data_IF_616895722898
#
_entry.id   IF_616895722898
#
_cell.length_a   1.000
_cell.length_b   1.000
_cell.length_c   1.000
_cell.angle_alpha   90.00
_cell.angle_beta   90.00
_cell.angle_gamma   90.00
#
_symmetry.space_group_name_H-M   'P 1'
#
loop_
_entity.id
_entity.type
_entity.pdbx_description
1 polymer ?
#
# COMPACT_ATOMS: atom_id res chain seq x y z
N UNK A 1 17.03 16.43 13.84
CA UNK A 1 18.83 15.35 13.89
C UNK A 1 18.75 13.79 13.92
N UNK A 2 19.22 13.52 13.06
CA UNK A 2 18.77 11.52 12.99
C UNK A 2 20.29 11.48 12.87
N UNK A 3 20.50 10.55 13.92
CA UNK A 3 22.05 9.80 14.78
C UNK A 3 22.51 8.67 13.59
N UNK A 4 23.64 8.61 13.01
CA UNK A 4 24.07 7.40 12.41
C UNK A 4 24.21 6.15 13.35
N UNK A 5 23.70 4.75 13.45
CA UNK A 5 23.47 3.99 14.53
C UNK A 5 24.76 3.42 14.69
N UNK A 6 25.70 3.58 13.81
CA UNK A 6 26.91 3.05 14.16
C UNK A 6 27.93 3.91 14.76
N UNK A 7 27.81 5.46 14.95
CA UNK A 7 28.68 5.87 15.26
C UNK A 7 28.28 7.03 16.20
N UNK A 8 26.63 7.26 16.25
CA UNK A 8 26.07 8.31 16.75
C UNK A 8 26.30 9.55 16.09
N UNK A 9 26.72 10.13 15.39
CA UNK A 9 26.87 11.32 14.49
C UNK A 9 25.94 12.25 14.43
N UNK A 10 25.34 13.06 13.92
CA UNK A 10 24.28 13.72 14.07
C UNK A 10 24.74 14.23 12.81
N UNK A 11 23.52 13.98 11.68
CA UNK A 11 23.82 14.55 10.05
C UNK A 11 22.44 15.15 9.96
N UNK A 12 22.34 16.05 9.18
CA UNK A 12 21.06 16.64 8.39
C UNK A 12 20.33 15.58 7.35
N UNK A 13 19.20 15.49 7.40
CA UNK A 13 18.21 14.30 6.90
C UNK A 13 17.14 14.98 6.28
N UNK A 14 16.88 14.51 5.23
CA UNK A 14 15.08 15.25 4.24
C UNK A 14 14.56 14.30 5.02
N UNK A 15 13.30 14.61 5.69
CA UNK A 15 11.93 13.79 5.95
C UNK A 15 10.95 13.87 4.54
N UNK A 16 10.69 13.08 3.71
CA UNK A 16 9.34 13.39 2.92
C UNK A 16 7.92 13.05 3.61
N UNK A 17 7.33 13.59 4.41
CA UNK A 17 6.18 12.80 4.44
C UNK A 17 4.81 13.19 3.22
N UNK A 18 4.53 11.79 3.52
CA UNK A 18 3.58 11.85 2.46
C UNK A 18 2.19 10.84 2.77
N UNK A 19 0.75 11.29 2.12
CA UNK A 19 -0.69 10.77 2.92
C UNK A 19 -0.34 9.58 2.55
N UNK A 20 -1.36 8.81 3.59
CA UNK A 20 -1.97 7.53 3.77
C UNK A 20 -2.12 6.93 1.92
N UNK A 21 -1.34 5.72 2.05
CA UNK A 21 -2.05 5.36 0.44
C UNK A 21 -2.32 4.00 0.75
N UNK A 22 -3.33 3.26 0.04
CA UNK A 22 -3.74 2.16 -0.48
C UNK A 22 -3.43 1.39 -1.76
N UNK A 23 -3.02 -0.04 -1.41
CA UNK A 23 -3.30 -0.80 -3.17
C UNK A 23 -3.88 -2.01 -2.77
N UNK A 24 -4.49 -2.11 -3.87
CA UNK A 24 -5.62 -3.07 -3.88
C UNK A 24 -5.37 -4.69 -5.03
N UNK A 25 -5.17 -5.41 -4.62
CA UNK A 25 -4.84 -6.39 -5.08
C UNK A 25 -6.67 -7.34 -5.68
N UNK A 26 -7.00 -7.20 -6.82
CA UNK A 26 -8.37 -7.11 -7.13
C UNK A 26 -7.70 -8.96 -7.51
N UNK A 27 -8.85 -10.20 -7.10
CA UNK A 27 -8.94 -11.99 -7.35
C UNK A 27 -10.51 -11.52 -8.27
N UNK A 28 -9.95 -11.93 -9.80
CA UNK A 28 -11.34 -12.64 -10.01
C UNK A 28 -12.20 -13.63 -9.39
N UNK A 29 -13.19 -14.36 -10.12
CA UNK A 29 -13.77 -15.52 -9.54
C UNK A 29 -12.82 -16.71 -10.26
N UNK A 30 -11.96 -16.41 -10.84
CA UNK A 30 -11.17 -17.74 -11.54
C UNK A 30 -9.80 -17.55 -11.01
N UNK A 31 -9.62 -16.80 -10.09
CA UNK A 31 -8.12 -16.39 -9.07
C UNK A 31 -7.11 -15.98 -9.83
N UNK A 32 -7.52 -14.55 -10.65
CA UNK A 32 -6.86 -14.16 -11.40
C UNK A 32 -6.33 -13.01 -10.88
N UNK A 33 -5.18 -11.96 -11.39
CA UNK A 33 -4.89 -10.60 -10.63
C UNK A 33 -4.86 -9.61 -11.95
N UNK A 34 -6.13 -8.70 -11.50
CA UNK A 34 -5.92 -7.77 -12.08
C UNK A 34 -5.08 -6.28 -12.02
N UNK A 35 -4.21 -6.66 -13.26
CA UNK A 35 -3.22 -5.28 -13.01
C UNK A 35 -3.19 -4.14 -13.86
N UNK A 36 -2.98 -2.86 -13.89
CA UNK A 36 -3.13 -2.05 -14.99
C UNK A 36 -1.69 -1.26 -15.37
N UNK A 37 -1.91 -0.25 -16.29
CA UNK A 37 -0.33 0.21 -16.59
C UNK A 37 -0.70 1.52 -16.34
N UNK A 38 0.49 1.75 -15.48
CA UNK A 38 0.62 3.50 -15.24
C UNK A 38 1.65 4.39 -15.65
N UNK A 39 1.67 5.47 -16.04
CA UNK A 39 2.82 5.94 -16.51
C UNK A 39 3.68 6.89 -15.48
N UNK A 40 5.06 6.49 -15.05
CA UNK A 40 5.40 6.52 -13.99
C UNK A 40 6.92 7.64 -14.18
N UNK A 41 6.17 9.05 -13.90
CA UNK A 41 7.33 10.70 -14.17
C UNK A 41 8.32 10.26 -13.57
N UNK A 42 8.77 9.52 -12.43
CA UNK A 42 10.08 9.34 -12.20
C UNK A 42 10.92 9.01 -12.84
N UNK A 43 10.53 7.72 -13.11
CA UNK A 43 11.10 7.04 -14.27
C UNK A 43 11.21 6.70 -15.67
N UNK A 44 9.67 7.68 -16.29
CA UNK A 44 9.33 8.60 -17.46
C UNK A 44 9.00 6.77 -18.43
N UNK A 45 8.55 6.18 -17.83
CA UNK A 45 7.98 4.89 -18.33
C UNK A 45 6.64 4.40 -17.60
N UNK A 46 5.83 3.24 -18.81
CA UNK A 46 4.95 2.59 -18.31
C UNK A 46 5.27 1.60 -17.72
N UNK A 47 4.41 1.41 -15.82
CA UNK A 47 4.65 -0.03 -15.26
C UNK A 47 3.25 -0.22 -15.43
N UNK A 48 3.44 -1.92 -15.16
CA UNK A 48 2.45 -2.44 -15.05
C UNK A 48 2.69 -3.25 -13.28
N UNK A 49 1.09 -2.58 -12.71
CA UNK A 49 1.14 -2.15 -11.44
C UNK A 49 -0.17 -2.52 -11.31
N UNK A 50 -0.51 -3.07 -9.55
CA UNK A 50 -1.66 -3.00 -9.30
C UNK A 50 -2.40 -2.08 -8.90
N UNK A 51 -3.57 -1.53 -8.78
CA UNK A 51 -4.44 -0.49 -8.80
C UNK A 51 -4.10 0.22 -7.01
N UNK A 52 -4.50 1.37 -7.50
CA UNK A 52 -3.61 1.78 -5.43
C UNK A 52 -4.08 3.70 -5.70
N UNK A 53 -3.76 4.03 -4.57
CA UNK A 53 -4.23 5.82 -4.63
C UNK A 53 -4.13 6.00 -3.12
N UNK A 54 -4.11 7.22 -2.97
CA UNK A 54 -4.17 8.19 -2.15
C UNK A 54 -5.20 7.80 -0.90
N UNK A 55 -5.42 7.81 0.74
CA UNK A 55 -6.23 8.09 1.08
C UNK A 55 -6.51 9.17 1.22
N UNK A 56 -7.75 9.43 1.19
CA UNK A 56 -8.61 11.29 1.55
C UNK A 56 -8.30 11.43 3.13
N UNK A 57 -8.18 12.51 3.56
CA UNK A 57 -8.83 13.01 5.14
C UNK A 57 -9.61 12.36 5.01
N UNK A 58 -10.11 11.75 6.53
CA UNK A 58 -10.51 10.75 7.01
C UNK A 58 -11.60 10.21 5.85
N UNK A 59 -11.03 9.49 5.33
CA UNK A 59 -11.49 8.47 4.30
C UNK A 59 -11.08 7.18 5.00
N UNK A 60 -12.12 6.16 4.94
CA UNK A 60 -11.26 4.87 5.66
C UNK A 60 -11.29 4.01 4.31
N UNK A 61 -9.43 3.22 4.59
CA UNK A 61 -8.98 2.66 3.98
C UNK A 61 -9.71 2.13 2.92
N UNK A 62 -10.47 1.32 3.54
CA UNK A 62 -11.26 0.23 2.59
C UNK A 62 -12.23 0.92 1.63
N UNK A 63 -12.52 2.10 1.80
CA UNK A 63 -13.68 2.82 0.95
C UNK A 63 -12.42 3.24 -0.13
N UNK A 64 -11.33 3.76 -0.03
CA UNK A 64 -10.75 3.96 -0.55
C UNK A 64 -10.21 3.23 -1.59
N UNK A 65 -10.01 2.31 -1.26
CA UNK A 65 -10.09 0.77 -2.06
C UNK A 65 -11.04 0.64 -2.93
N UNK A 66 -12.07 0.57 -2.32
CA UNK A 66 -12.91 0.33 -3.41
C UNK A 66 -12.85 1.21 -4.17
N UNK A 67 -13.04 2.91 -4.09
CA UNK A 67 -12.84 3.81 -4.66
C UNK A 67 -11.90 3.65 -5.95
N UNK A 68 -10.58 3.51 -5.73
CA UNK A 68 -9.09 3.18 -6.56
C UNK A 68 -9.60 2.45 -7.72
N UNK A 69 -9.79 1.12 -7.24
CA UNK A 69 -10.20 -0.06 -7.92
C UNK A 69 -11.47 0.46 -9.04
N UNK A 70 -12.28 1.41 -9.02
CA UNK A 70 -13.38 1.59 -9.81
C UNK A 70 -13.04 2.72 -10.78
N UNK A 71 -12.19 3.71 -10.30
CA UNK A 71 -11.55 4.44 -11.35
C UNK A 71 -10.87 4.22 -11.75
N UNK A 72 -10.09 2.79 -11.76
CA UNK A 72 -8.71 2.96 -12.46
C UNK A 72 -9.08 1.58 -13.19
N UNK A 73 -9.99 1.21 -12.66
CA UNK A 73 -10.30 -0.43 -13.65
C UNK A 73 -11.86 -0.39 -14.52
N UNK A 74 -12.41 0.28 -13.61
CA UNK A 74 -14.14 0.43 -13.78
C UNK A 74 -14.62 -0.88 -13.75
N UNK A 75 -14.53 -1.45 -12.43
CA UNK A 75 -14.89 -2.71 -12.18
C UNK A 75 -15.78 -2.42 -10.96
N UNK A 76 -17.22 -2.49 -10.91
CA UNK A 76 -18.22 -2.49 -10.34
C UNK A 76 -18.68 -3.22 -9.31
N UNK A 77 -17.91 -4.28 -9.30
CA UNK A 77 -18.51 -5.82 -8.78
C UNK A 77 -18.58 -5.82 -7.31
N UNK A 78 -19.47 -6.44 -6.40
CA UNK A 78 -19.08 -6.65 -4.95
C UNK A 78 -17.86 -6.65 -4.17
N UNK A 79 -17.31 -5.70 -3.82
CA UNK A 79 -15.92 -5.84 -3.51
C UNK A 79 -15.67 -6.21 -2.23
N UNK A 80 -15.24 -7.35 -1.58
CA UNK A 80 -14.88 -7.21 0.11
C UNK A 80 -13.53 -6.96 0.20
N UNK A 81 -13.13 -6.37 0.59
CA UNK A 81 -11.91 -5.19 0.94
C UNK A 81 -11.67 -6.32 2.39
N UNK A 82 -10.33 -6.96 2.51
CA UNK A 82 -9.73 -7.01 3.47
C UNK A 82 -8.09 -6.37 3.73
N UNK A 83 -8.46 -5.78 5.04
CA UNK A 83 -7.27 -4.96 5.21
C UNK A 83 -6.37 -6.34 6.08
N UNK A 84 -4.87 -5.99 5.92
CA UNK A 84 -4.02 -7.13 6.25
C UNK A 84 -2.88 -5.71 6.78
N UNK A 85 -2.73 -6.26 8.71
CA UNK A 85 -1.64 -5.60 9.28
C UNK A 85 -0.47 -5.99 8.53
N UNK A 86 0.45 -4.37 7.98
CA UNK A 86 1.81 -5.18 7.58
C UNK A 86 2.62 -5.98 8.27
N UNK A 87 2.59 -6.35 9.64
CA UNK A 87 3.61 -6.94 10.84
C UNK A 87 3.11 -8.32 10.22
N UNK A 88 1.81 -8.56 10.03
CA UNK A 88 1.65 -10.31 9.29
C UNK A 88 2.40 -10.42 7.89
N UNK A 89 2.59 -9.22 7.08
CA UNK A 89 3.28 -9.38 5.64
C UNK A 89 4.48 -10.51 5.60
N UNK A 90 5.33 -10.34 6.86
CA UNK A 90 6.73 -10.98 6.21
C UNK A 90 6.16 -12.65 6.80
N UNK A 91 5.41 -12.74 7.38
CA UNK A 91 4.95 -14.15 7.85
C UNK A 91 3.73 -14.72 6.65
N UNK A 92 3.47 -14.09 5.80
CA UNK A 92 2.11 -14.48 4.53
C UNK A 92 3.04 -14.65 3.66
N UNK A 93 4.29 -14.49 3.51
CA UNK A 93 5.50 -14.47 2.48
C UNK A 93 5.90 -16.03 2.94
N UNK A 94 6.37 -16.25 4.21
CA UNK A 94 7.34 -17.23 4.63
C UNK A 94 6.67 -18.51 4.58
N UNK A 95 5.25 -17.98 5.11
CA UNK A 95 4.20 -19.35 4.51
C UNK A 95 3.43 -19.78 3.15
N UNK A 96 4.54 -19.26 2.12
CA UNK A 96 3.60 -18.90 1.00
C UNK A 96 2.55 -19.06 0.59
N UNK A 97 1.75 -18.40 1.27
CA UNK A 97 0.34 -17.63 1.07
C UNK A 97 0.62 -15.94 0.40
N UNK A 98 2.00 -16.08 0.13
CA UNK A 98 1.74 -14.70 -1.33
C UNK A 98 3.59 -15.65 -1.64
N UNK A 99 2.97 -16.46 -2.94
CA UNK A 99 4.19 -16.36 -3.29
C UNK A 99 4.12 -16.00 -5.20
N UNK A 100 4.09 -15.20 -5.07
CA UNK A 100 4.39 -14.05 -6.12
C UNK A 100 5.37 -12.99 -6.15
N UNK A 101 5.96 -12.38 -6.74
CA UNK A 101 6.31 -11.19 -6.41
C UNK A 101 5.60 -9.93 -6.12
N UNK A 102 5.13 -9.07 -4.82
CA UNK A 102 4.34 -8.13 -4.93
C UNK A 102 4.49 -7.63 -3.87
N UNK A 103 5.56 -6.15 -4.34
CA UNK A 103 5.82 -5.14 -3.78
C UNK A 103 4.65 -3.99 -3.55
N UNK A 104 3.94 -4.28 -2.26
CA UNK A 104 3.26 -3.28 -1.85
C UNK A 104 3.39 -2.66 -0.01
N UNK A 105 3.86 -1.52 -0.40
CA UNK A 105 4.17 -1.23 0.97
C UNK A 105 3.73 0.42 1.27
N UNK A 106 2.58 0.46 2.26
CA UNK A 106 2.47 1.75 2.76
C UNK A 106 2.22 1.99 3.90
N UNK A 107 2.76 2.47 4.85
CA UNK A 107 2.83 2.09 6.63
C UNK A 107 2.04 3.43 6.85
N UNK A 108 1.26 3.91 7.62
CA UNK A 108 0.40 5.19 8.09
C UNK A 108 1.04 4.46 9.55
N UNK A 109 1.41 5.39 10.82
CA UNK A 109 1.32 5.13 12.41
C UNK A 109 0.30 6.13 13.18
N UNK A 110 -0.29 6.01 13.49
CA UNK A 110 -1.26 6.70 14.56
C UNK A 110 -1.69 5.08 15.91
N UNK A 111 -0.34 6.23 17.03
CA UNK A 111 -0.28 5.74 17.78
C UNK A 111 -1.17 5.65 18.95
N UNK A 112 -1.39 4.64 19.83
CA UNK A 112 -2.68 4.64 20.49
C UNK A 112 -2.22 5.05 21.86
N UNK A 113 -2.63 6.39 22.23
CA UNK A 113 -2.65 6.52 23.92
C UNK A 113 -3.86 5.61 24.22
N UNK A 114 -3.67 5.34 25.62
CA UNK A 114 -4.61 4.18 26.54
C UNK A 114 -6.15 4.40 26.28
N UNK A 115 -6.45 3.03 26.35
CA UNK A 115 -7.63 2.91 27.19
C UNK A 115 -7.35 1.55 27.82
N UNK A 116 -7.58 1.65 29.50
CA UNK A 116 -8.31 0.69 30.26
C UNK A 116 -9.73 0.08 29.62
#
# INVERSE_FOLDING_TARGET
MSADPRDGRAHDFYVIEAPDWINVIPLTARGEVVLIEQYRHGTEEISLEIPGGMVDEGEEPSDAAARELLEETGWTEQTVVRLTPVERIPSLIAEGKITHSLVVVGFHLLGLAGLE
#
